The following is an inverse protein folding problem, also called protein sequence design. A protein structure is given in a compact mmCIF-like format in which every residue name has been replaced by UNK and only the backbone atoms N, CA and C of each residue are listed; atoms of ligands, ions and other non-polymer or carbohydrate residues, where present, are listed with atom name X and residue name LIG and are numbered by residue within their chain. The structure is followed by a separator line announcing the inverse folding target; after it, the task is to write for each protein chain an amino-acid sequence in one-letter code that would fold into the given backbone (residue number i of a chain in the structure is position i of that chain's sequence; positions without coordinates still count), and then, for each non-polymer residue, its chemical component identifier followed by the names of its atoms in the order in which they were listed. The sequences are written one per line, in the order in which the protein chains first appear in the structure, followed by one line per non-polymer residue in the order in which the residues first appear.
data_IF_669432707436
#
_entry.id   IF_669432707436
#
_cell.length_a   1.000
_cell.length_b   1.000
_cell.length_c   1.000
_cell.angle_alpha   90.00
_cell.angle_beta   90.00
_cell.angle_gamma   90.00
#
_symmetry.space_group_name_H-M   'P 1'
#
loop_
_entity.id
_entity.type
_entity.pdbx_description
1 polymer ?
#
# COMPACT_ATOMS: atom_id res chain seq x y z
N UNK A 1 -30.28 -3.45 0.23
CA UNK A 1 -28.70 -3.06 0.22
C UNK A 1 -28.53 -2.00 1.17
N UNK A 2 -28.39 -2.45 2.65
CA UNK A 2 -27.91 -1.02 3.83
C UNK A 2 -26.66 -0.58 3.54
N UNK A 3 -26.26 0.88 2.79
CA UNK A 3 -25.42 1.40 2.74
C UNK A 3 -25.41 2.14 3.99
N UNK A 4 -24.06 1.16 4.89
CA UNK A 4 -23.56 1.74 6.06
C UNK A 4 -23.57 3.20 6.20
N UNK A 5 -23.45 3.54 7.36
CA UNK A 5 -23.53 5.25 7.15
C UNK A 5 -22.19 5.98 6.78
N UNK A 6 -22.66 6.78 5.82
CA UNK A 6 -21.17 7.79 5.46
C UNK A 6 -19.86 7.52 6.20
N UNK A 7 -18.73 7.54 5.77
CA UNK A 7 -17.75 7.81 5.76
C UNK A 7 -17.48 8.85 6.87
N UNK A 8 -17.04 8.44 8.85
CA UNK A 8 -16.62 9.71 9.16
C UNK A 8 -16.03 10.27 8.65
N UNK A 9 -16.14 12.50 8.68
CA UNK A 9 -15.35 13.15 8.28
C UNK A 9 -13.55 12.36 9.20
N UNK A 10 -12.52 12.09 7.82
CA UNK A 10 -11.57 12.13 8.37
C UNK A 10 -10.71 13.58 8.75
N UNK A 11 -10.04 13.44 10.21
CA UNK A 11 -9.41 14.66 10.92
C UNK A 11 -8.44 15.10 9.76
N UNK A 12 -8.54 16.75 9.67
CA UNK A 12 -7.90 17.69 9.44
C UNK A 12 -7.16 17.81 10.84
N UNK A 13 -5.75 17.72 11.02
CA UNK A 13 -5.12 18.06 12.06
C UNK A 13 -4.91 19.42 12.06
N UNK A 14 -4.81 20.39 13.08
CA UNK A 14 -4.31 21.90 13.37
C UNK A 14 -3.10 21.71 12.42
N UNK A 15 -2.81 22.87 11.74
CA UNK A 15 -2.01 23.56 10.95
C UNK A 15 -0.24 23.48 11.83
N UNK A 16 -0.40 23.95 12.87
CA UNK A 16 0.61 23.37 13.55
C UNK A 16 0.83 22.02 14.29
N UNK A 17 0.37 21.06 14.25
CA UNK A 17 0.57 19.58 14.83
C UNK A 17 0.64 19.25 13.28
N UNK A 18 0.19 19.27 11.55
CA UNK A 18 0.53 18.57 10.53
C UNK A 18 2.09 19.28 10.23
N UNK A 19 2.58 20.32 10.59
CA UNK A 19 3.61 21.11 10.37
C UNK A 19 5.06 20.30 11.23
N UNK A 20 4.12 19.81 12.29
CA UNK A 20 5.62 19.10 13.60
C UNK A 20 5.76 17.71 13.18
N UNK A 21 4.80 17.18 12.54
CA UNK A 21 4.29 15.67 12.11
C UNK A 21 5.71 15.91 11.16
N UNK A 22 4.88 16.46 10.12
CA UNK A 22 5.98 16.78 8.11
C UNK A 22 7.36 16.93 8.68
N UNK A 23 8.09 17.81 9.76
CA UNK A 23 9.21 18.34 9.95
C UNK A 23 9.83 17.25 11.19
N UNK A 24 9.08 15.92 11.65
CA UNK A 24 9.77 15.05 12.24
C UNK A 24 10.04 14.07 11.46
N UNK A 25 8.95 13.81 10.59
CA UNK A 25 9.36 12.60 9.60
C UNK A 25 10.49 13.11 8.49
N UNK A 26 10.08 14.78 8.46
CA UNK A 26 11.88 15.02 6.94
C UNK A 26 13.30 15.33 7.60
N UNK A 27 13.15 15.20 9.45
CA UNK A 27 14.34 15.28 9.82
C UNK A 27 14.96 13.98 10.46
N UNK A 28 13.77 12.64 10.35
CA UNK A 28 13.82 11.45 10.12
C UNK A 28 14.55 11.19 8.85
N UNK A 29 14.07 11.41 7.59
CA UNK A 29 14.18 10.96 6.22
C UNK A 29 15.69 11.41 5.94
N UNK A 30 16.25 12.65 6.09
CA UNK A 30 17.54 13.43 6.12
C UNK A 30 18.52 12.53 7.15
N UNK A 31 18.03 12.50 8.05
CA UNK A 31 19.47 11.43 9.03
C UNK A 31 19.20 10.33 8.86
N UNK A 32 18.29 9.55 8.72
CA UNK A 32 18.63 7.79 8.91
C UNK A 32 18.21 7.17 7.16
N UNK A 33 17.28 7.97 7.04
CA UNK A 33 16.84 7.06 5.44
C UNK A 33 18.02 7.62 4.38
N UNK A 34 17.87 9.23 3.96
CA UNK A 34 18.82 9.21 2.59
C UNK A 34 20.17 8.99 2.34
N UNK A 35 21.27 8.63 3.49
CA UNK A 35 21.98 8.03 3.57
C UNK A 35 22.25 6.82 3.35
N UNK A 36 21.54 5.90 3.23
CA UNK A 36 21.24 4.34 2.91
C UNK A 36 20.32 4.06 1.80
N UNK A 37 19.56 5.23 1.66
CA UNK A 37 18.25 4.65 0.34
C UNK A 37 18.99 4.01 -0.57
N UNK A 38 19.60 4.72 -1.21
CA UNK A 38 20.69 4.21 -2.52
C UNK A 38 21.12 2.61 -2.58
N UNK A 39 21.76 2.47 -1.47
CA UNK A 39 22.21 0.91 -0.96
C UNK A 39 21.42 0.12 -1.20
N UNK A 40 20.37 0.21 -0.43
CA UNK A 40 18.52 -0.90 0.03
C UNK A 40 17.97 -0.61 -1.09
N UNK A 41 17.89 0.65 -1.99
CA UNK A 41 17.06 0.19 -3.31
C UNK A 41 18.37 -0.50 -4.51
N UNK A 42 19.31 -0.50 -4.39
CA UNK A 42 19.81 -1.36 -5.53
C UNK A 42 20.30 -2.75 -5.07
N UNK A 43 20.19 -3.17 -3.93
CA UNK A 43 20.68 -4.82 -3.62
C UNK A 43 19.40 -5.36 -3.21
N UNK A 44 18.31 -4.67 -3.25
CA UNK A 44 16.84 -4.97 -3.11
C UNK A 44 16.63 -5.24 -1.40
N UNK A 45 17.13 -5.05 -1.00
CA UNK A 45 17.13 -4.85 1.05
C UNK A 45 15.68 -4.34 1.70
N UNK A 46 15.61 -5.03 2.25
CA UNK A 46 14.56 -5.11 3.28
C UNK A 46 14.21 -4.16 4.14
N UNK A 47 14.14 -2.78 4.31
CA UNK A 47 14.27 -1.79 5.40
C UNK A 47 13.91 -1.60 6.77
N UNK A 48 13.91 -3.08 7.24
CA UNK A 48 13.58 -3.32 8.59
C UNK A 48 13.27 -2.36 9.80
N UNK A 49 14.74 -1.61 10.00
CA UNK A 49 14.75 -0.67 11.04
C UNK A 49 13.79 0.61 10.40
N UNK A 50 13.54 0.35 9.41
CA UNK A 50 12.29 2.22 8.71
C UNK A 50 11.37 1.93 8.83
N UNK A 51 10.95 0.44 8.90
CA UNK A 51 9.89 -0.13 8.46
C UNK A 51 9.16 0.04 10.35
N UNK A 52 9.98 -0.59 11.42
CA UNK A 52 9.74 -0.03 12.80
C UNK A 52 9.50 1.54 13.05
N UNK A 53 10.80 2.21 12.79
CA UNK A 53 10.70 3.60 12.93
C UNK A 53 9.25 4.19 12.06
N UNK A 54 8.98 3.79 11.16
CA UNK A 54 7.09 3.31 10.12
C UNK A 54 6.22 3.62 11.29
N UNK A 55 6.62 2.57 12.28
CA UNK A 55 5.22 2.32 13.05
C UNK A 55 5.16 3.29 14.29
N UNK A 56 6.81 3.59 15.05
CA UNK A 56 6.87 4.64 15.70
C UNK A 56 5.66 5.97 15.48
N UNK A 57 5.89 6.42 14.05
CA UNK A 57 5.14 7.22 13.51
C UNK A 57 3.35 7.08 13.30
N UNK A 58 2.71 5.98 13.42
CA UNK A 58 1.50 5.51 13.34
C UNK A 58 1.30 5.06 12.19
N UNK A 59 2.33 5.37 10.70
CA UNK A 59 2.27 5.08 9.31
C UNK A 59 0.93 4.28 8.81
N UNK A 60 1.04 3.13 9.96
CA UNK A 60 -0.24 1.98 9.43
C UNK A 60 -1.39 1.77 9.79
N UNK A 61 -1.84 3.02 10.55
CA UNK A 61 -2.79 3.59 11.28
C UNK A 61 -3.26 4.95 10.48
N UNK A 62 -2.41 5.23 9.41
CA UNK A 62 -2.57 6.69 9.49
C UNK A 62 -4.00 7.29 9.19
N UNK A 63 -4.66 6.89 8.10
CA UNK A 63 -5.77 6.81 7.75
C UNK A 63 -6.97 6.49 8.66
N UNK A 64 -7.34 5.74 9.72
CA UNK A 64 -7.74 4.33 10.41
C UNK A 64 -8.14 5.01 11.55
N UNK A 65 -9.57 5.16 11.97
CA UNK A 65 -10.36 6.44 13.11
C UNK A 65 -9.46 5.55 14.27
N UNK A 66 -9.27 7.03 15.13
CA UNK A 66 -8.72 6.53 16.54
C UNK A 66 -9.12 5.53 17.20
N UNK A 67 -10.21 5.89 17.09
CA UNK A 67 -11.41 3.90 18.40
C UNK A 67 -10.60 2.68 17.93
N UNK A 68 -10.00 2.83 17.28
CA UNK A 68 -9.25 1.29 16.53
C UNK A 68 -7.55 1.19 16.63
N UNK A 69 -7.01 2.48 17.29
CA UNK A 69 -5.58 2.92 17.84
C UNK A 69 -4.43 3.46 16.29
N UNK A 70 -5.63 3.82 15.28
CA UNK A 70 -5.07 4.42 13.68
C UNK A 70 -4.99 6.25 14.28
N UNK A 71 -4.82 7.05 13.38
CA UNK A 71 -4.42 8.38 13.33
C UNK A 71 -5.71 9.42 13.04
N UNK A 72 -6.29 8.92 12.09
CA UNK A 72 -7.46 9.31 11.58
C UNK A 72 -7.06 10.48 10.35
N UNK A 73 -6.28 10.41 10.00
CA UNK A 73 -5.43 11.27 9.34
C UNK A 73 -6.69 11.55 7.60
N UNK A 74 -7.18 13.33 7.65
CA UNK A 74 -7.25 13.21 6.46
C UNK A 74 -6.51 13.22 4.93
N UNK A 75 -7.00 12.55 3.94
CA UNK A 75 -6.54 11.96 2.85
C UNK A 75 -5.32 13.70 2.21
N UNK A 76 -5.57 14.22 2.42
CA UNK A 76 -4.58 15.65 2.09
C UNK A 76 -3.53 15.56 2.98
N UNK A 77 -3.23 15.29 4.46
CA UNK A 77 -2.44 15.06 5.15
C UNK A 77 -1.42 13.74 5.13
N UNK A 78 -2.16 12.71 4.78
CA UNK A 78 -1.68 11.59 4.07
C UNK A 78 -0.71 11.39 2.93
N UNK A 79 -1.28 12.42 1.92
CA UNK A 79 -0.96 13.05 0.73
C UNK A 79 0.37 13.47 1.10
N UNK A 80 0.29 14.35 2.04
CA UNK A 80 1.30 15.25 1.81
C UNK A 80 2.78 14.42 2.80
N UNK A 81 2.48 13.64 3.77
CA UNK A 81 3.56 12.47 4.42
C UNK A 81 4.29 11.45 3.03
N UNK A 82 2.77 11.12 2.42
CA UNK A 82 3.39 10.41 0.99
C UNK A 82 4.53 11.14 0.13
N UNK A 83 4.31 12.41 -0.44
CA UNK A 83 5.32 12.85 -0.89
C UNK A 83 6.56 13.36 0.05
N UNK A 84 6.36 13.68 1.07
CA UNK A 84 7.39 14.33 1.54
C UNK A 84 8.27 12.60 1.84
N UNK A 85 7.80 11.40 1.98
CA UNK A 85 8.91 10.30 1.99
C UNK A 85 9.55 10.06 0.52
N UNK A 86 8.51 10.37 -0.60
CA UNK A 86 8.83 10.32 -1.63
C UNK A 86 9.96 10.82 -1.99
N UNK A 87 10.20 12.04 -1.81
CA UNK A 87 11.59 12.95 -2.37
C UNK A 87 12.79 12.23 -2.09
N UNK A 88 12.64 11.26 -0.83
CA UNK A 88 13.75 10.48 -0.14
C UNK A 88 13.66 9.50 -0.92
N UNK A 89 12.91 8.45 -0.34
CA UNK A 89 12.46 7.06 -0.99
C UNK A 89 11.27 7.10 -1.01
N UNK A 90 10.82 6.53 -2.40
CA UNK A 90 9.34 6.58 -2.68
C UNK A 90 9.32 4.90 -2.42
N UNK A 91 9.60 4.13 -2.04
CA UNK A 91 9.62 2.46 -1.77
C UNK A 91 8.96 2.15 -0.74
N UNK A 92 9.42 3.23 0.56
CA UNK A 92 8.91 2.99 1.80
C UNK A 92 7.21 3.43 2.19
N UNK A 93 7.14 4.39 1.15
CA UNK A 93 5.60 4.72 0.63
C UNK A 93 4.43 3.49 0.70
N UNK A 94 5.30 2.42 -0.25
CA UNK A 94 4.63 1.02 -0.74
C UNK A 94 4.47 0.67 0.11
N UNK A 95 5.49 0.27 1.17
CA UNK A 95 5.18 -1.03 2.25
C UNK A 95 3.92 -0.83 3.12
N UNK A 96 3.34 0.98 3.80
CA UNK A 96 2.49 0.55 4.39
C UNK A 96 1.19 1.16 3.42
N UNK A 97 1.50 2.01 1.87
CA UNK A 97 -0.09 2.12 1.60
C UNK A 97 -1.11 0.57 0.79
N UNK A 98 -0.50 -0.38 0.72
CA UNK A 98 -0.90 -1.30 0.16
C UNK A 98 -1.54 -2.24 1.49
N UNK A 99 -0.79 -1.71 2.95
CA UNK A 99 -1.33 -2.42 4.24
C UNK A 99 -2.33 -1.26 4.74
N UNK A 100 -2.52 -0.06 4.35
CA UNK A 100 -3.98 1.15 4.16
C UNK A 100 -4.84 0.27 3.75
N UNK A 101 -4.21 0.56 2.14
CA UNK A 101 -5.64 -0.41 1.70
C UNK A 101 -6.87 -1.68 2.38
N UNK A 102 -5.62 -3.10 2.32
CA UNK A 102 -6.36 -3.54 3.64
C UNK A 102 -7.33 -3.55 4.66
N UNK A 103 -6.49 -2.16 5.88
CA UNK A 103 -6.92 -2.07 6.76
C UNK A 103 -8.11 -0.87 6.61
N UNK A 104 -8.30 -0.25 5.82
CA UNK A 104 -9.47 0.48 4.97
C UNK A 104 -10.82 -0.14 4.92
N UNK A 105 -10.36 -1.32 4.12
CA UNK A 105 -11.37 -2.20 3.74
C UNK A 105 -11.82 -3.02 5.10
N UNK A 106 -11.57 -3.04 6.08
CA UNK A 106 -11.62 -3.89 7.12
C UNK A 106 -12.40 -3.02 7.80
N UNK A 107 -11.81 -1.69 8.07
CA UNK A 107 -12.74 -0.88 8.68
C UNK A 107 -14.20 0.12 8.35
N UNK A 108 -14.53 -0.06 6.72
CA UNK A 108 -15.56 0.42 5.73
C UNK A 108 -16.32 -1.09 6.03
N UNK A 109 -16.05 -2.05 5.99
CA UNK A 109 -16.94 -3.18 5.57
C UNK A 109 -16.70 -4.54 6.26
N UNK A 110 -16.20 -4.06 7.36
CA UNK A 110 -15.56 -5.65 8.33
C UNK A 110 -17.11 -5.23 9.32
N UNK A 111 -17.14 -6.12 9.96
CA UNK A 111 -18.33 -6.60 11.27
C UNK A 111 -17.58 -5.77 12.09
N UNK A 112 -18.01 -5.57 13.70
CA UNK A 112 -17.60 -4.85 14.51
C UNK A 112 -16.64 -5.80 14.76
N UNK A 113 -17.21 -7.10 14.96
CA UNK A 113 -16.33 -8.20 15.29
C UNK A 113 -14.64 -8.39 14.74
N UNK A 114 -14.90 -8.09 13.38
CA UNK A 114 -13.71 -8.26 12.40
C UNK A 114 -12.69 -6.65 12.69
N UNK A 115 -13.40 -6.08 12.53
CA UNK A 115 -12.75 -4.48 12.87
C UNK A 115 -11.65 -4.85 14.36
N UNK A 116 -12.73 -5.21 15.15
CA UNK A 116 -11.82 -5.56 16.68
C UNK A 116 -10.90 -6.31 16.56
N UNK A 117 -10.57 -7.14 16.10
CA UNK A 117 -10.01 -8.57 15.81
C UNK A 117 -8.90 -8.06 15.09
N UNK A 118 -8.45 -7.21 14.01
CA UNK A 118 -7.79 -6.85 13.23
C UNK A 118 -6.76 -5.44 13.24
N UNK A 119 -7.87 -4.37 13.33
CA UNK A 119 -7.85 -3.16 13.51
C UNK A 119 -6.24 -2.97 14.07
N UNK A 120 -7.00 -2.56 15.47
CA UNK A 120 -5.79 -2.54 16.42
C UNK A 120 -4.42 -3.06 16.00
N UNK A 121 -4.23 -4.67 15.34
CA UNK A 121 -3.33 -4.85 15.21
C UNK A 121 -2.63 -4.39 13.59
N UNK A 122 -3.48 -4.32 12.85
CA UNK A 122 -2.90 -3.44 11.81
C UNK A 122 -2.60 -2.05 11.95
N UNK A 123 -2.85 -1.46 12.73
CA UNK A 123 -2.61 0.13 12.87
C UNK A 123 -1.09 0.18 13.69
N UNK A 124 -0.90 -0.46 14.47
CA UNK A 124 0.51 -1.31 15.42
C UNK A 124 1.34 -1.34 14.84
N UNK A 125 0.88 -2.16 13.42
CA UNK A 125 2.07 -2.84 12.06
C UNK A 125 2.56 -3.80 12.92
N UNK A 126 1.86 -4.70 13.51
CA UNK A 126 2.06 -5.86 14.28
C UNK A 126 1.34 -7.14 13.26
N UNK A 127 0.35 -6.64 12.71
CA UNK A 127 -0.34 -7.33 11.43
C UNK A 127 -0.07 -6.47 10.00
N UNK A 128 1.08 -7.08 9.38
CA UNK A 128 0.98 -6.20 8.02
C UNK A 128 0.78 -6.95 6.78
N UNK A 129 0.81 -6.58 5.77
CA UNK A 129 0.38 -7.02 4.50
C UNK A 129 -0.02 -6.02 3.58
N UNK A 130 -1.26 -6.59 2.87
CA UNK A 130 -2.31 -5.77 1.69
C UNK A 130 -2.96 -6.68 0.98
N UNK A 131 -3.39 -5.82 -0.61
CA UNK A 131 -4.41 -6.87 -0.79
C UNK A 131 -3.36 -7.53 -1.67
N UNK A 132 -4.36 -8.63 -2.14
CA UNK A 132 -3.77 -9.60 -2.98
C UNK A 132 -4.86 -9.87 -4.26
N UNK A 133 -5.05 -9.20 -5.08
CA UNK A 133 -5.95 -9.23 -6.16
C UNK A 133 -5.43 -9.89 -7.50
N UNK A 134 -4.35 -9.52 -8.30
CA UNK A 134 -3.63 -10.28 -9.32
C UNK A 134 -3.30 -11.20 -9.19
N UNK A 135 -3.51 -11.99 -10.69
CA UNK A 135 -2.82 -13.30 -10.60
C UNK A 135 -2.02 -13.41 -11.94
N UNK A 136 -1.57 -14.77 -12.07
CA UNK A 136 -0.77 -14.46 -13.35
C UNK A 136 -1.37 -14.30 -14.49
N UNK A 137 -2.71 -14.81 -15.01
CA UNK A 137 -3.71 -14.47 -16.19
C UNK A 137 -4.56 -13.47 -16.23
N UNK A 138 -4.71 -12.55 -14.92
CA UNK A 138 -5.72 -11.45 -14.77
C UNK A 138 -5.27 -10.34 -13.91
N UNK A 139 -5.00 -9.34 -14.02
CA UNK A 139 -4.84 -8.24 -13.47
C UNK A 139 -5.35 -7.33 -13.80
N UNK A 140 -5.27 -6.80 -15.01
CA UNK A 140 -6.50 -5.20 -15.38
C UNK A 140 -7.67 -5.69 -15.09
N UNK A 141 -8.25 -6.87 -15.96
CA UNK A 141 -9.67 -7.41 -15.80
C UNK A 141 -9.26 -8.70 -14.61
N UNK A 142 -9.58 -7.93 -13.29
CA UNK A 142 -9.90 -8.78 -12.51
C UNK A 142 -10.98 -10.29 -12.47
N UNK A 143 -11.85 -9.53 -13.50
CA UNK A 143 -12.98 -10.71 -13.79
C UNK A 143 -12.63 -12.17 -14.49
N UNK A 144 -11.42 -12.16 -14.82
CA UNK A 144 -10.77 -13.47 -15.30
C UNK A 144 -9.72 -14.26 -13.94
N UNK A 145 -10.24 -13.63 -12.80
CA UNK A 145 -9.30 -14.28 -11.60
C UNK A 145 -9.66 -15.85 -11.43
N UNK A 146 -8.90 -16.71 -11.29
CA UNK A 146 -9.26 -18.16 -11.07
C UNK A 146 -9.07 -19.04 -10.11
N UNK A 147 -8.35 -17.90 -8.19
CA UNK A 147 -8.39 -18.56 -7.30
C UNK A 147 -9.87 -18.71 -6.48
N UNK A 148 -10.05 -19.88 -6.25
CA UNK A 148 -11.47 -20.18 -5.38
C UNK A 148 -11.39 -20.60 -4.02
N UNK A 149 -12.96 -20.08 -3.72
CA UNK A 149 -13.25 -20.34 -2.13
C UNK A 149 -14.55 -20.97 -2.00
N UNK A 150 -14.47 -22.66 -1.79
CA UNK A 150 -15.18 -23.44 -1.77
C UNK A 150 -15.93 -23.60 -0.58
N UNK A 151 -17.37 -23.32 -0.09
CA UNK A 151 -17.45 -23.49 1.19
C UNK A 151 -17.83 -24.80 1.55
N UNK A 152 -17.73 -25.14 3.14
CA UNK A 152 -17.82 -26.25 3.68
C UNK A 152 -18.23 -25.77 4.86
N UNK A 153 -19.33 -25.64 5.22
CA UNK A 153 -20.12 -25.66 6.53
C UNK A 153 -19.77 -23.99 6.63
N UNK A 154 -19.36 -24.12 7.90
CA UNK A 154 -18.53 -22.99 8.63
C UNK A 154 -17.02 -22.50 8.29
N UNK A 155 -16.62 -23.17 7.24
CA UNK A 155 -15.40 -22.50 6.67
C UNK A 155 -15.23 -22.45 5.48
N UNK A 156 -13.96 -22.12 4.37
CA UNK A 156 -14.37 -22.68 3.14
C UNK A 156 -12.52 -22.77 2.90
N UNK A 157 -12.44 -23.47 1.83
CA UNK A 157 -11.38 -24.21 1.44
C UNK A 157 -10.78 -23.28 -0.11
N UNK A 158 -9.76 -22.71 0.17
CA UNK A 158 -9.16 -21.43 -0.90
C UNK A 158 -8.20 -22.60 -1.90
N UNK A 159 -8.35 -22.17 -2.67
CA UNK A 159 -7.04 -22.62 -3.72
C UNK A 159 -6.83 -21.68 -5.02
N UNK A 160 -5.54 -21.89 -5.03
CA UNK A 160 -5.24 -20.38 -6.14
C UNK A 160 -3.63 -20.13 -5.82
N UNK A 161 -3.61 -19.22 -6.84
CA UNK A 161 -2.62 -18.32 -6.65
C UNK A 161 -2.60 -16.59 -7.05
N UNK A 162 -2.10 -16.12 -5.98
CA UNK A 162 -1.92 -14.48 -6.42
C UNK A 162 -0.14 -13.68 -6.71
N UNK A 163 -0.36 -12.85 -7.62
CA UNK A 163 1.25 -12.67 -8.20
C UNK A 163 1.14 -11.24 -7.67
N UNK A 164 2.62 -10.68 -7.85
CA UNK A 164 2.74 -9.04 -7.79
C UNK A 164 2.32 -8.51 -5.91
N UNK A 165 1.97 -9.56 -4.98
CA UNK A 165 1.92 -9.09 -4.22
C UNK A 165 2.79 -8.37 -3.23
N UNK A 166 2.58 -7.35 -2.81
CA UNK A 166 3.71 -5.75 -2.20
C UNK A 166 3.44 -6.70 -0.78
N UNK A 167 4.42 -6.83 -0.31
CA UNK A 167 4.28 -7.53 1.48
C UNK A 167 4.12 -8.67 1.28
N UNK A 168 4.56 -9.56 0.03
CA UNK A 168 3.90 -10.76 0.29
C UNK A 168 5.04 -11.49 0.82
N UNK A 169 6.01 -11.86 1.61
CA UNK A 169 7.13 -12.24 2.17
C UNK A 169 7.09 -11.84 3.82
N UNK A 170 7.06 -10.37 3.74
CA UNK A 170 7.32 -9.79 5.12
C UNK A 170 5.83 -9.46 5.94
N UNK A 171 4.47 -9.43 4.97
CA UNK A 171 3.25 -9.32 5.53
C UNK A 171 2.85 -11.10 6.06
N UNK A 172 1.78 -10.61 6.47
CA UNK A 172 1.21 -11.77 7.68
C UNK A 172 0.06 -12.02 7.63
N UNK A 173 -0.88 -11.17 6.68
CA UNK A 173 -2.17 -10.55 6.33
C UNK A 173 -2.39 -10.30 4.96
N UNK A 174 -3.39 -10.65 4.33
CA UNK A 174 -4.18 -10.12 3.15
C UNK A 174 -5.69 -10.02 2.95
N UNK A 175 -5.78 -9.20 2.75
CA UNK A 175 -7.09 -8.83 1.66
C UNK A 175 -6.92 -9.64 0.51
N UNK A 176 -7.91 -10.86 0.27
CA UNK A 176 -7.64 -11.69 -0.99
C UNK A 176 -9.08 -11.99 -1.38
N UNK A 177 -8.91 -11.32 -3.16
CA UNK A 177 -10.19 -11.12 -3.99
C UNK A 177 -9.92 -12.88 -4.55
N UNK A 178 -11.34 -13.31 -4.59
CA UNK A 178 -11.86 -14.91 -4.99
C UNK A 178 -12.63 -15.01 -5.41
N UNK A 179 -13.31 -16.09 -6.34
CA UNK A 179 -14.71 -16.52 -6.82
C UNK A 179 -15.06 -17.86 -5.92
N UNK A 180 -15.96 -17.33 -5.31
CA UNK A 180 -17.03 -18.20 -4.43
C UNK A 180 -18.06 -18.50 -5.25
N UNK A 181 -18.36 -18.12 -6.67
CA UNK A 181 -19.40 -18.45 -7.59
C UNK A 181 -18.88 -18.38 -8.79
N UNK A 182 -18.55 -19.40 -9.14
CA UNK A 182 -17.79 -19.01 -10.51
C UNK A 182 -18.48 -18.66 -11.73
N UNK A 183 -20.16 -19.59 -11.26
CA UNK A 183 -20.93 -19.10 -12.60
C UNK A 183 -21.84 -18.05 -12.70
N UNK A 184 -21.65 -17.18 -11.54
CA UNK A 184 -22.45 -16.07 -11.75
C UNK A 184 -22.05 -14.94 -12.58
N UNK A 185 -23.34 -14.35 -13.14
CA UNK A 185 -23.22 -13.70 -14.39
C UNK A 185 -23.83 -12.08 -13.35
N UNK A 186 -23.34 -10.53 -13.74
CA UNK A 186 -22.26 -10.79 -14.61
C UNK A 186 -20.96 -11.52 -13.56
N UNK A 187 -20.16 -11.92 -13.98
CA UNK A 187 -18.90 -12.43 -13.14
C UNK A 187 -18.24 -11.65 -11.90
N UNK A 188 -18.29 -10.77 -12.02
CA UNK A 188 -17.90 -9.71 -10.88
C UNK A 188 -18.98 -10.34 -9.78
N UNK A 189 -19.89 -10.59 -9.42
CA UNK A 189 -20.94 -11.16 -8.24
C UNK A 189 -20.66 -12.69 -8.11
N UNK A 190 -19.79 -13.10 -8.38
CA UNK A 190 -19.47 -14.31 -8.23
C UNK A 190 -18.10 -14.24 -7.25
N UNK A 191 -17.88 -13.07 -7.14
CA UNK A 191 -16.39 -12.66 -6.20
C UNK A 191 -16.40 -12.20 -4.69
N UNK A 192 -16.00 -12.37 -4.13
CA UNK A 192 -15.37 -12.41 -2.64
C UNK A 192 -14.49 -11.87 -2.11
N UNK A 193 -14.38 -11.34 -0.84
CA UNK A 193 -12.93 -10.44 -0.12
C UNK A 193 -13.14 -11.37 1.08
N UNK A 194 -11.54 -12.03 0.96
CA UNK A 194 -11.41 -12.76 2.65
C UNK A 194 -10.17 -12.10 3.22
N UNK A 195 -10.07 -12.11 4.61
CA UNK A 195 -8.87 -11.51 5.24
C UNK A 195 -8.18 -12.84 5.80
N UNK A 196 -7.28 -12.77 5.19
CA UNK A 196 -6.37 -14.56 4.89
C UNK A 196 -5.03 -14.15 5.76
N UNK A 197 -4.64 -15.05 6.84
CA UNK A 197 -3.45 -14.85 7.49
C UNK A 197 -3.06 -16.28 7.05
N UNK A 198 -1.26 -15.51 7.14
CA UNK A 198 -0.32 -16.58 6.64
C UNK A 198 -0.65 -17.71 7.80
N UNK A 199 -0.39 -18.91 7.32
CA UNK A 199 -0.83 -20.36 8.07
C UNK A 199 -0.23 -21.53 7.59
N UNK A 200 -0.84 -23.07 7.65
CA UNK A 200 -0.93 -24.01 6.84
C UNK A 200 -1.75 -23.72 5.51
N UNK A 201 -1.27 -24.22 4.38
CA UNK A 201 -1.94 -23.97 3.05
C UNK A 201 -1.91 -22.71 2.34
N UNK A 202 -1.05 -21.83 3.08
CA UNK A 202 -0.99 -20.63 2.70
C UNK A 202 0.53 -20.72 2.47
N UNK A 203 1.39 -20.29 1.37
CA UNK A 203 2.36 -20.18 0.69
C UNK A 203 2.84 -18.74 0.07
N UNK A 204 4.63 -18.85 -0.33
CA UNK A 204 5.06 -17.97 -0.83
C UNK A 204 5.75 -18.57 -1.83
N UNK A 205 5.61 -18.77 -2.87
CA UNK A 205 6.33 -19.39 -4.25
C UNK A 205 7.64 -19.00 -4.56
N UNK A 206 7.46 -17.66 -4.64
CA UNK A 206 8.89 -16.91 -5.45
C UNK A 206 9.03 -15.56 -4.73
N UNK A 207 9.74 -14.67 -4.85
CA UNK A 207 9.70 -13.51 -4.60
C UNK A 207 10.23 -13.06 -6.43
N UNK A 208 9.64 -11.52 -6.41
CA UNK A 208 9.43 -11.18 -7.69
C UNK A 208 10.61 -10.12 -8.02
N UNK A 209 11.09 -10.23 -9.08
CA UNK A 209 12.52 -9.47 -9.10
C UNK A 209 12.15 -8.07 -9.65
N UNK A 210 12.15 -6.67 -9.51
CA UNK A 210 12.00 -5.62 -10.08
C UNK A 210 12.95 -4.68 -10.23
N UNK A 211 13.11 -3.92 -11.66
CA UNK A 211 13.64 -2.97 -12.28
C UNK A 211 14.08 -2.14 -11.31
N UNK A 212 13.10 -1.18 -10.62
CA UNK A 212 12.95 -0.43 -9.37
C UNK A 212 11.98 -0.89 -8.35
N UNK A 213 11.70 0.10 -7.31
CA UNK A 213 10.90 0.04 -6.37
C UNK A 213 11.12 -0.84 -5.44
N UNK A 214 12.64 -1.03 -5.21
CA UNK A 214 12.95 -2.00 -4.48
C UNK A 214 13.11 -1.88 -3.13
N UNK A 215 13.44 -2.82 -2.68
CA UNK A 215 13.17 -2.55 -1.05
C UNK A 215 11.86 -2.99 -0.02
N UNK A 216 10.88 -2.76 -0.82
CA UNK A 216 9.67 -3.46 -0.92
C UNK A 216 9.98 -4.40 -1.19
N UNK A 217 9.09 -6.13 -0.72
CA UNK A 217 8.99 -7.12 -1.13
C UNK A 217 8.01 -7.00 -2.08
N UNK A 218 8.06 -8.18 -3.15
CA UNK A 218 6.71 -8.26 -4.23
C UNK A 218 6.90 -9.62 -4.23
N UNK A 219 5.90 -10.61 -4.00
CA UNK A 219 6.14 -12.17 -4.09
C UNK A 219 4.83 -12.71 -5.04
N UNK A 220 4.89 -13.75 -5.55
CA UNK A 220 3.53 -14.84 -5.41
C UNK A 220 3.34 -15.51 -4.35
N UNK A 221 2.03 -15.13 -4.31
CA UNK A 221 1.35 -16.12 -2.96
C UNK A 221 0.32 -17.73 -4.09
N UNK A 222 0.49 -18.70 -2.88
CA UNK A 222 -0.11 -20.00 -3.28
C UNK A 222 -1.13 -20.30 -2.33
N UNK A 223 -2.28 -20.42 -2.58
CA UNK A 223 -2.88 -21.41 -1.67
C UNK A 223 -3.33 -22.74 -1.74
N UNK A 224 -3.22 -23.76 -1.03
CA UNK A 224 -3.29 -25.27 -1.60
C UNK A 224 -3.99 -25.45 -0.11
N UNK A 225 -5.39 -26.13 -0.42
CA UNK A 225 -6.01 -26.28 0.39
C UNK A 225 -6.28 -25.72 1.69
N UNK A 226 -5.89 -24.44 1.44
CA UNK A 226 -6.08 -23.45 2.76
C UNK A 226 -7.69 -23.21 3.56
N UNK A 227 -7.98 -23.90 4.32
CA UNK A 227 -9.16 -23.64 5.58
C UNK A 227 -8.94 -22.53 6.11
N UNK A 228 -10.45 -21.42 5.85
CA UNK A 228 -10.52 -20.03 6.41
C UNK A 228 -11.98 -20.30 6.88
N UNK A 229 -11.99 -19.38 8.34
CA UNK A 229 -13.61 -19.27 9.01
C UNK A 229 -14.28 -18.37 8.00
N UNK A 230 -15.11 -18.71 8.04
CA UNK A 230 -16.68 -18.00 6.97
C UNK A 230 -16.37 -16.66 8.12
N UNK A 231 -16.12 -16.48 8.87
CA UNK A 231 -16.07 -15.02 9.58
C UNK A 231 -15.10 -14.36 9.37
N UNK A 232 -13.75 -14.74 8.06
CA UNK A 232 -13.06 -14.12 7.73
C UNK A 232 -13.42 -13.38 6.51
N UNK A 233 -14.31 -13.92 6.09
CA UNK A 233 -15.36 -12.96 4.76
C UNK A 233 -15.89 -11.54 4.83
N UNK A 234 -15.29 -10.54 4.07
CA UNK A 234 -15.38 -9.05 4.04
C UNK A 234 -16.81 -9.04 3.55
N UNK A 235 -18.10 -8.17 4.51
CA UNK A 235 -19.27 -7.51 4.16
C UNK A 235 -20.35 -8.35 3.38
N UNK A 236 -20.00 -9.91 2.53
CA UNK A 236 -20.65 -11.15 2.70
C UNK A 236 -20.39 -11.13 0.72
N UNK A 237 -21.05 -12.76 0.82
CA UNK A 237 -20.65 -13.42 -1.13
C UNK A 237 -20.90 -12.06 -1.83
N UNK A 238 -19.99 -12.86 -2.89
CA UNK A 238 -20.47 -11.68 -3.98
C UNK A 238 -20.15 -9.84 -4.41
N UNK A 239 -19.33 -9.47 -2.90
CA UNK A 239 -19.06 -8.23 -2.57
C UNK A 239 -17.65 -7.74 -3.09
N UNK A 240 -16.90 -8.75 -3.78
CA UNK A 240 -15.46 -8.70 -3.43
C UNK A 240 -14.89 -7.87 -4.70
N UNK A 241 -15.39 -7.92 -5.45
CA UNK A 241 -15.56 -6.69 -6.88
C UNK A 241 -15.47 -5.26 -6.02
N UNK A 242 -16.65 -5.05 -5.63
CA UNK A 242 -16.75 -3.20 -5.14
C UNK A 242 -15.62 -3.48 -4.40
N UNK A 243 -15.46 -3.76 -2.96
CA UNK A 243 -14.47 -4.33 -2.28
C UNK A 243 -13.36 -3.50 -2.18
N UNK A 244 -12.58 -4.62 -3.85
CA UNK A 244 -11.43 -4.00 -4.26
C UNK A 244 -11.31 -2.95 -5.06
N UNK A 245 -12.73 -2.48 -5.92
CA UNK A 245 -11.86 -0.90 -6.70
C UNK A 245 -12.19 -0.15 -5.28
N UNK A 246 -12.74 -0.34 -4.17
CA UNK A 246 -12.83 0.81 -3.21
C UNK A 246 -11.70 0.87 -2.40
N UNK A 247 -11.16 -0.21 -1.78
CA UNK A 247 -9.45 -0.52 -1.47
C UNK A 247 -8.59 0.63 -2.48
N UNK A 248 -9.13 0.58 -3.84
CA UNK A 248 -7.87 1.00 -4.71
C UNK A 248 -8.31 2.63 -4.42
N UNK A 249 -9.01 3.16 -4.05
CA UNK A 249 -9.29 4.85 -4.37
C UNK A 249 -7.99 5.14 -2.95
N UNK A 250 -7.94 5.17 -2.24
CA UNK A 250 -6.38 5.38 -1.16
C UNK A 250 -5.01 4.62 -1.90
N UNK A 251 -5.00 4.12 -2.63
CA UNK A 251 -4.04 3.80 -3.26
C UNK A 251 -3.96 5.50 -4.38
N UNK A 252 -4.48 5.04 -5.07
CA UNK A 252 -4.51 6.05 -6.42
C UNK A 252 -4.12 7.71 -5.28
N UNK A 253 -4.58 7.66 -4.24
CA UNK A 253 -4.10 9.04 -3.90
C UNK A 253 -2.05 9.15 -3.79
N UNK A 254 -2.10 7.62 -2.57
CA UNK A 254 -0.43 7.44 -2.48
C UNK A 254 0.09 7.44 -4.08
N UNK A 255 -0.09 6.88 -4.98
CA UNK A 255 0.68 6.55 -5.86
C UNK A 255 0.99 8.10 -7.15
N UNK A 256 -0.53 9.24 -6.59
CA UNK A 256 -0.18 10.59 -7.33
C UNK A 256 0.86 11.04 -6.29
N UNK A 257 0.71 11.26 -4.93
CA UNK A 257 1.85 12.07 -3.93
C UNK A 257 2.56 11.35 -4.49
N UNK A 258 3.26 10.10 -4.54
CA UNK A 258 4.21 9.80 -4.30
C UNK A 258 4.91 9.86 -5.95
N UNK A 259 4.03 10.19 -7.15
CA UNK A 259 4.75 10.53 -8.44
C UNK A 259 4.87 12.06 -8.20
N UNK A 260 4.68 12.80 -7.36
CA UNK A 260 4.89 14.25 -7.30
C UNK A 260 5.90 14.72 -6.04
N UNK A 261 6.32 14.09 -4.90
CA UNK A 261 7.50 13.87 -4.53
C UNK A 261 8.77 12.88 -5.03
N UNK A 262 8.80 12.15 -6.20
CA UNK A 262 9.73 11.43 -6.91
C UNK A 262 10.01 13.10 -8.08
N UNK A 263 9.33 13.67 -8.31
CA UNK A 263 9.01 14.46 -9.42
C UNK A 263 9.85 15.95 -8.70
N UNK A 264 9.80 16.24 -7.67
CA UNK A 264 9.96 17.34 -6.92
C UNK A 264 11.60 16.95 -6.75
N UNK A 265 11.79 15.81 -6.11
CA UNK A 265 13.25 15.59 -6.04
C UNK A 265 14.06 15.30 -7.04
N UNK A 266 13.64 14.99 -8.13
CA UNK A 266 14.55 15.36 -9.85
C UNK A 266 14.58 16.44 -9.73
N UNK A 267 13.84 17.71 -9.73
CA UNK A 267 13.93 19.04 -10.17
C UNK A 267 14.97 19.28 -9.08
N UNK A 268 14.75 19.69 -7.48
CA UNK A 268 15.37 19.76 -6.95
C UNK A 268 17.36 19.11 -7.52
N UNK A 269 17.33 18.04 -7.47
CA UNK A 269 18.85 17.40 -7.47
C UNK A 269 18.92 17.84 -9.18
N UNK A 270 18.11 17.92 -10.20
CA UNK A 270 18.79 18.83 -11.65
C UNK A 270 19.43 20.33 -11.26
N UNK A 271 18.38 20.67 -10.72
CA UNK A 271 18.87 22.29 -10.54
C UNK A 271 20.15 22.37 -9.59
N UNK A 272 20.51 21.93 -8.51
CA UNK A 272 21.34 21.51 -7.78
C UNK A 272 22.68 21.04 -8.49
N UNK A 273 22.52 20.30 -9.52
CA UNK A 273 23.96 19.96 -10.39
C UNK A 273 23.90 20.82 -11.53
N UNK A 274 22.96 21.58 -11.80
CA UNK A 274 23.17 22.32 -13.20
C UNK A 274 24.25 23.18 -12.70
N UNK A 275 24.11 24.10 -11.36
CA UNK A 275 24.73 25.06 -10.65
C UNK A 275 26.46 24.32 -11.08
N UNK A 276 26.91 23.34 -10.29
CA UNK A 276 27.87 22.97 -10.05
C UNK A 276 28.72 22.68 -11.51
N UNK A 277 27.90 21.72 -11.89
CA UNK A 277 28.84 21.13 -13.33
C UNK A 277 28.84 22.49 -14.29
N UNK A 278 30.14 22.47 -14.92
CA UNK A 278 30.45 23.19 -15.91
C UNK A 278 30.93 22.86 -17.45
N UNK A 279 30.65 23.11 -18.31
CA UNK A 279 30.85 23.40 -19.58
C UNK A 279 30.87 24.80 -20.60
N UNK A 280 32.20 24.90 -21.42
CA UNK A 280 32.65 25.95 -21.91
C UNK A 280 32.52 27.05 -21.13
N UNK A 281 33.65 26.49 -19.53
CA UNK A 281 33.82 27.66 -18.92
C UNK A 281 32.70 28.02 -18.09
N UNK A 282 31.58 27.29 -17.68
CA UNK A 282 30.52 28.18 -17.31
C UNK A 282 29.58 26.60 -16.90
N UNK A 283 28.30 27.21 -15.54
CA UNK A 283 27.94 26.25 -15.27
C UNK A 283 27.11 25.99 -16.02
N UNK A 284 26.32 24.70 -16.18
CA UNK A 284 25.74 24.25 -16.80
C UNK A 284 23.85 25.24 -17.08
N UNK A 285 23.56 25.55 -16.17
CA UNK A 285 22.19 26.34 -15.67
C UNK A 285 22.62 27.64 -16.51
N UNK A 286 23.52 28.07 -17.26
CA UNK A 286 23.64 29.40 -17.76
C UNK A 286 23.60 29.01 -19.37
N UNK A 287 23.36 27.54 -19.78
CA UNK A 287 22.58 27.56 -21.22
C UNK A 287 21.42 27.13 -20.99
N UNK A 288 20.88 28.01 -22.25
CA UNK A 288 19.81 28.13 -22.87
C UNK A 288 18.35 26.41 -22.92
N UNK A 289 19.14 25.63 -23.24
CA UNK A 289 18.84 24.52 -23.33
C UNK A 289 18.45 23.62 -22.25
N UNK A 290 19.46 23.54 -20.97
CA UNK A 290 19.47 23.59 -19.80
C UNK A 290 18.06 24.51 -19.22
N UNK A 291 18.17 25.94 -19.14
CA UNK A 291 16.86 26.14 -18.41
C UNK A 291 15.73 26.10 -18.96
N UNK A 292 15.80 25.53 -20.09
CA UNK A 292 14.45 25.45 -20.73
C UNK A 292 13.43 24.16 -20.39
N UNK A 293 14.84 23.38 -20.24
CA UNK A 293 14.44 21.76 -19.32
C UNK A 293 14.08 21.96 -18.23
N UNK A 294 14.75 22.43 -17.25
CA UNK A 294 14.11 22.91 -15.65
C UNK A 294 12.84 23.48 -15.62
N UNK A 295 13.03 24.71 -16.71
CA UNK A 295 11.50 25.39 -17.04
C UNK A 295 10.41 24.52 -17.24
N UNK A 296 10.24 23.09 -17.85
CA UNK A 296 9.54 22.41 -18.13
C UNK A 296 9.66 21.55 -17.12
N UNK A 297 9.98 20.95 -15.86
CA UNK A 297 10.37 20.09 -15.15
C UNK A 297 9.36 21.18 -13.65
N UNK A 298 9.32 22.14 -13.66
CA UNK A 298 8.58 22.87 -12.79
C UNK A 298 7.05 23.39 -12.57
#
# INVERSE_FOLDING_TARGET
MTIQSPPRPLRQPDPAEEAAMLDAIGRWLERDVRPQAAHLEHDDIWPAEMVERMKDFGLFGAVIDPQWGGLGLAASTYAKIVQRISEVWMSLTGIFNSHLMMALLVERFGSEAQKARWLPRMCSGELRGGLALTEPDAGTDLQGIRTRAVKKGERYTVNGTKTWISNGIEGSAFAVLVKTDPDAMPPRRGMSMFILEKGPGFGVSRRLEKLGYKGIDSAELVFEELEVPAENLLAGEGQGFYLAVSGLELGRINVAARGVGVAKAALDEAVRYAQVRKTFGKPICEHQAIQLKLGEMA
#
